data_IF_610011730061
#
_entry.id   IF_610011730061
#
_cell.length_a   1.000
_cell.length_b   1.000
_cell.length_c   1.000
_cell.angle_alpha   90.00
_cell.angle_beta   90.00
_cell.angle_gamma   90.00
#
_symmetry.space_group_name_H-M   'P 1'
#
loop_
_entity.id
_entity.type
_entity.pdbx_description
1 polymer ?
#
# COMPACT_ATOMS: atom_id res chain seq x y z
N UNK A 1 20.81 29.69 -12.29
CA UNK A 1 20.56 28.51 -11.53
C UNK A 1 19.49 27.79 -11.29
N UNK A 2 18.79 26.90 -12.03
CA UNK A 2 17.64 26.75 -11.36
C UNK A 2 17.27 24.72 -11.64
N UNK A 3 16.93 24.44 -10.97
CA UNK A 3 17.11 23.29 -10.19
C UNK A 3 16.10 22.52 -11.14
N UNK A 4 16.72 21.35 -12.10
CA UNK A 4 15.77 20.44 -12.91
C UNK A 4 15.53 19.28 -12.16
N UNK A 5 14.13 19.01 -11.70
CA UNK A 5 12.96 18.37 -11.22
C UNK A 5 12.90 16.87 -12.69
N UNK A 6 13.93 15.78 -12.21
CA UNK A 6 13.64 14.69 -13.50
C UNK A 6 12.79 13.94 -13.13
N UNK A 7 11.48 13.94 -13.73
CA UNK A 7 10.22 12.96 -13.40
C UNK A 7 10.62 11.95 -14.73
N UNK A 8 10.87 11.01 -14.44
CA UNK A 8 10.71 9.90 -15.38
C UNK A 8 9.43 9.61 -15.35
N UNK A 9 8.35 9.30 -16.55
CA UNK A 9 7.40 8.64 -16.30
C UNK A 9 7.07 7.38 -17.30
N UNK A 10 6.56 6.49 -16.58
CA UNK A 10 6.43 5.01 -16.94
C UNK A 10 4.83 5.32 -17.71
N UNK A 11 5.28 5.31 -19.23
CA UNK A 11 3.78 4.70 -19.83
C UNK A 11 2.99 3.67 -19.70
N UNK A 12 2.31 3.69 -18.61
CA UNK A 12 1.13 2.45 -18.99
C UNK A 12 0.42 2.62 -19.88
N UNK A 13 0.27 1.68 -20.85
CA UNK A 13 -0.51 1.23 -22.21
C UNK A 13 -1.94 1.32 -21.56
N UNK A 14 -3.27 2.30 -22.24
CA UNK A 14 -4.48 1.93 -21.89
C UNK A 14 -5.53 1.09 -21.74
N UNK A 15 -6.25 0.62 -21.12
CA UNK A 15 -6.88 -0.01 -20.66
C UNK A 15 -8.26 -0.21 -21.37
N UNK A 16 -8.26 -0.52 -22.91
CA UNK A 16 -9.96 -0.61 -23.78
C UNK A 16 -10.72 -1.70 -23.42
N UNK A 17 -12.11 -1.66 -23.32
CA UNK A 17 -13.00 -2.60 -23.22
C UNK A 17 -13.44 -3.03 -24.52
N UNK A 18 -13.41 -3.87 -25.34
CA UNK A 18 -14.06 -4.00 -26.04
C UNK A 18 -14.69 -5.21 -26.58
N UNK A 19 -16.03 -5.42 -26.10
CA UNK A 19 -17.13 -6.48 -26.41
C UNK A 19 -17.36 -6.80 -27.65
N UNK A 20 -16.65 -8.41 -27.84
CA UNK A 20 -16.68 -8.95 -29.41
C UNK A 20 -17.89 -9.58 -29.15
N UNK A 21 -19.58 -9.27 -29.96
CA UNK A 21 -20.76 -10.48 -29.79
C UNK A 21 -21.92 -9.44 -30.75
N UNK A 22 -21.94 -9.41 -31.99
CA UNK A 22 -22.87 -10.05 -32.92
C UNK A 22 -22.95 -9.78 -34.55
N UNK A 23 -23.51 -10.81 -35.31
CA UNK A 23 -23.08 -10.85 -36.33
C UNK A 23 -24.04 -9.94 -37.65
N UNK A 24 -23.98 -9.87 -39.04
CA UNK A 24 -24.93 -9.51 -40.00
C UNK A 24 -24.69 -8.10 -40.20
N UNK A 25 -25.26 -7.58 -41.41
CA UNK A 25 -25.04 -8.20 -42.73
C UNK A 25 -24.62 -6.61 -43.99
N UNK A 26 -24.35 -6.92 -45.12
CA UNK A 26 -24.04 -6.33 -46.56
C UNK A 26 -23.75 -4.81 -46.38
N UNK A 27 -23.24 -4.37 -47.85
CA UNK A 27 -22.79 -4.86 -48.69
C UNK A 27 -22.78 -3.93 -49.69
N UNK A 28 -21.50 -3.93 -50.62
CA UNK A 28 -21.13 -3.52 -52.35
C UNK A 28 -20.02 -2.51 -52.23
N UNK A 29 -19.97 -1.83 -53.23
CA UNK A 29 -18.78 -2.14 -54.07
C UNK A 29 -17.98 -1.42 -55.05
N UNK A 30 -16.98 -1.63 -56.03
CA UNK A 30 -16.29 -1.22 -57.19
C UNK A 30 -15.51 0.24 -56.63
N UNK A 31 -14.31 0.89 -57.11
CA UNK A 31 -13.71 0.30 -58.32
C UNK A 31 -12.33 0.60 -58.85
N UNK A 32 -11.55 -0.33 -59.42
CA UNK A 32 -10.47 0.01 -60.02
C UNK A 32 -9.63 0.91 -60.56
N UNK A 33 -8.28 0.25 -60.70
CA UNK A 33 -7.35 0.87 -61.62
C UNK A 33 -6.21 1.70 -60.96
N UNK A 34 -5.02 2.14 -61.79
CA UNK A 34 -4.05 1.41 -62.03
C UNK A 34 -2.58 2.29 -62.44
N UNK A 35 -1.57 1.76 -62.72
CA UNK A 35 0.14 2.34 -63.44
C UNK A 35 0.83 3.10 -62.31
N UNK A 36 1.32 2.66 -62.08
CA UNK A 36 3.10 2.42 -62.83
C UNK A 36 3.80 3.57 -63.70
N UNK A 37 4.96 4.00 -62.86
CA UNK A 37 6.34 4.58 -63.88
C UNK A 37 7.27 4.14 -62.72
N UNK A 38 8.34 3.40 -63.07
CA UNK A 38 10.16 3.51 -62.22
C UNK A 38 10.17 4.22 -63.19
N UNK A 39 11.88 5.01 -62.69
CA UNK A 39 13.59 5.03 -62.69
C UNK A 39 14.22 4.03 -61.48
N UNK A 40 15.55 4.34 -62.69
CA UNK A 40 16.35 3.52 -62.14
C UNK A 40 17.06 4.09 -62.06
N UNK A 41 19.07 4.79 -60.88
CA UNK A 41 19.80 5.04 -60.69
C UNK A 41 20.57 5.02 -59.11
N UNK A 42 21.37 3.84 -59.18
CA UNK A 42 22.82 3.82 -59.10
C UNK A 42 23.93 4.55 -58.79
N UNK A 43 24.43 3.60 -57.85
CA UNK A 43 26.05 3.70 -57.26
C UNK A 43 26.55 5.80 -56.33
N UNK A 44 27.22 5.55 -55.64
CA UNK A 44 28.47 4.90 -55.62
C UNK A 44 29.02 5.39 -54.00
N UNK A 45 30.02 4.00 -53.90
CA UNK A 45 31.54 4.06 -53.07
C UNK A 45 32.10 5.36 -51.68
N UNK A 46 32.09 5.06 -50.59
CA UNK A 46 33.19 4.21 -50.00
C UNK A 46 34.45 5.36 -50.25
N UNK A 47 35.96 5.04 -49.38
CA UNK A 47 35.86 4.54 -47.75
C UNK A 47 36.89 5.47 -46.87
N UNK A 48 36.96 5.08 -45.35
CA UNK A 48 37.88 5.20 -44.60
C UNK A 48 38.91 6.38 -44.58
N UNK A 49 39.74 6.41 -43.06
CA UNK A 49 40.74 6.23 -42.64
C UNK A 49 41.11 7.30 -41.25
N UNK A 50 41.88 6.94 -40.40
CA UNK A 50 42.25 7.30 -39.02
C UNK A 50 43.92 7.49 -39.34
N UNK A 51 44.37 8.44 -38.61
CA UNK A 51 45.27 7.81 -37.66
C UNK A 51 45.32 8.68 -36.17
N UNK A 52 46.49 7.72 -35.28
CA UNK A 52 46.98 8.09 -34.12
C UNK A 52 48.05 9.33 -33.92
N UNK A 53 48.32 9.71 -32.88
CA UNK A 53 48.63 8.87 -31.02
C UNK A 53 49.71 9.92 -30.62
N UNK A 54 49.52 9.73 -29.31
CA UNK A 54 50.74 10.46 -28.21
C UNK A 54 50.10 11.72 -27.35
N UNK A 55 50.66 12.43 -26.42
CA UNK A 55 51.81 11.79 -25.37
C UNK A 55 51.99 11.62 -23.93
N UNK A 56 52.33 11.24 -23.01
CA UNK A 56 52.46 10.58 -21.63
C UNK A 56 53.39 11.40 -20.81
N UNK A 57 52.44 11.32 -19.16
CA UNK A 57 53.16 11.70 -18.16
C UNK A 57 51.70 11.09 -17.07
N UNK A 58 51.79 11.38 -15.86
CA UNK A 58 52.67 10.82 -14.96
C UNK A 58 52.39 10.24 -13.24
N UNK A 59 52.77 10.34 -12.39
CA UNK A 59 52.34 9.67 -11.06
C UNK A 59 53.88 9.99 -10.23
N UNK A 60 53.76 10.13 -8.80
CA UNK A 60 52.53 9.96 -7.92
C UNK A 60 52.53 10.44 -6.64
N UNK A 61 51.18 9.76 -5.60
CA UNK A 61 50.71 10.09 -4.59
C UNK A 61 50.75 10.91 -3.32
N UNK A 62 50.39 11.03 -1.97
CA UNK A 62 49.07 10.80 -1.39
C UNK A 62 48.53 11.74 -0.33
N UNK A 63 47.20 11.44 0.81
CA UNK A 63 46.84 11.41 1.79
C UNK A 63 46.61 12.26 2.27
N UNK A 64 45.99 12.72 3.35
CA UNK A 64 45.38 11.74 4.35
C UNK A 64 43.47 12.16 4.38
N UNK A 65 43.02 11.25 5.35
CA UNK A 65 41.01 11.15 5.22
C UNK A 65 41.33 12.42 7.41
N UNK A 66 39.97 13.09 7.20
CA UNK A 66 39.61 12.71 7.87
C UNK A 66 37.92 12.88 8.59
N UNK A 67 36.77 12.03 8.56
CA UNK A 67 35.25 12.21 9.37
C UNK A 67 34.56 12.92 9.55
N UNK A 68 33.75 14.03 9.16
CA UNK A 68 32.78 14.90 10.05
C UNK A 68 31.91 14.18 10.97
N UNK A 69 32.18 14.70 12.31
CA UNK A 69 31.30 14.39 13.63
C UNK A 69 30.34 15.88 14.05
N UNK A 70 28.89 15.04 14.33
CA UNK A 70 28.21 16.38 15.06
C UNK A 70 28.74 16.97 16.05
N UNK A 71 28.64 18.01 16.15
CA UNK A 71 28.19 18.62 17.80
C UNK A 71 28.36 19.96 17.68
N UNK A 72 26.78 20.42 17.57
CA UNK A 72 26.37 21.85 18.10
C UNK A 72 26.30 22.08 19.37
N UNK A 73 27.28 23.13 20.34
CA UNK A 73 26.98 23.99 21.48
C UNK A 73 28.22 24.69 22.11
N UNK A 74 28.84 25.97 22.04
CA UNK A 74 28.87 26.79 22.68
C UNK A 74 28.63 27.94 22.44
N UNK A 75 28.87 29.43 22.96
CA UNK A 75 28.41 29.94 24.00
C UNK A 75 27.92 31.52 23.41
N UNK A 76 26.58 31.90 24.18
CA UNK A 76 26.17 33.24 24.07
C UNK A 76 27.31 34.40 24.44
N UNK A 77 27.90 35.22 24.09
CA UNK A 77 28.51 36.10 23.64
C UNK A 77 28.00 37.64 24.29
N UNK A 78 27.51 38.55 25.46
CA UNK A 78 26.88 39.60 25.42
C UNK A 78 28.38 40.50 24.99
N UNK A 79 27.39 41.52 23.98
CA UNK A 79 28.46 42.41 23.64
C UNK A 79 27.61 43.98 23.33
N UNK A 80 26.80 44.86 23.39
CA UNK A 80 26.39 46.05 23.81
C UNK A 80 27.16 46.93 22.59
N UNK A 81 27.01 47.42 21.91
CA UNK A 81 27.20 48.50 20.91
C UNK A 81 25.67 49.36 20.56
N UNK A 82 25.69 50.39 20.56
CA UNK A 82 24.12 51.27 20.12
C UNK A 82 24.67 51.55 18.74
N UNK A 83 23.64 50.63 17.85
CA UNK A 83 23.61 51.45 16.69
C UNK A 83 21.76 51.38 16.17
N UNK A 84 20.62 52.44 16.19
CA UNK A 84 19.52 52.09 15.80
C UNK A 84 19.55 51.41 14.04
N UNK A 85 18.90 50.50 13.85
CA UNK A 85 18.02 49.42 12.86
C UNK A 85 17.34 49.01 13.07
N UNK A 86 15.60 49.39 12.81
CA UNK A 86 14.59 48.65 12.90
C UNK A 86 14.29 47.84 12.13
N UNK A 87 14.65 46.52 11.59
CA UNK A 87 14.15 46.43 10.36
C UNK A 87 13.81 44.18 11.22
N UNK A 88 13.63 43.53 12.17
CA UNK A 88 13.19 42.46 12.17
C UNK A 88 11.68 41.90 11.33
N UNK A 89 11.86 41.81 10.17
CA UNK A 89 10.70 41.03 9.13
C UNK A 89 10.17 39.78 9.62
N UNK A 90 9.10 39.77 10.47
CA UNK A 90 8.33 38.96 11.34
C UNK A 90 6.93 38.38 9.66
N UNK A 91 7.39 37.34 9.65
CA UNK A 91 6.61 36.65 8.65
C UNK A 91 5.16 36.74 8.93
N UNK A 92 4.38 36.68 10.22
CA UNK A 92 3.16 36.06 10.86
C UNK A 92 2.38 38.07 10.47
N UNK A 93 3.59 39.17 10.86
CA UNK A 93 3.02 40.73 10.47
C UNK A 93 2.62 40.89 8.95
N UNK A 94 2.71 40.14 7.56
CA UNK A 94 3.09 40.62 6.07
C UNK A 94 1.43 40.47 5.82
N UNK A 95 0.22 40.04 6.62
CA UNK A 95 -1.18 39.91 6.55
C UNK A 95 -1.32 41.19 6.62
N UNK A 96 -1.15 41.80 8.10
CA UNK A 96 -1.73 42.93 9.00
C UNK A 96 -1.31 44.44 8.27
N UNK A 97 0.36 44.35 7.72
CA UNK A 97 0.76 45.74 6.94
C UNK A 97 0.02 46.33 5.85
N UNK A 98 -0.30 45.15 5.36
CA UNK A 98 -1.05 45.82 3.91
C UNK A 98 -2.67 45.88 3.85
N UNK A 99 -3.38 45.90 5.15
CA UNK A 99 -4.86 46.87 5.88
C UNK A 99 -4.43 48.11 5.94
N UNK A 100 -4.26 48.93 4.96
CA UNK A 100 -3.90 50.15 4.95
C UNK A 100 -5.01 50.82 4.59
N UNK A 101 -5.36 52.10 6.07
CA UNK A 101 -6.48 52.70 6.28
C UNK A 101 -7.47 53.08 4.83
N UNK A 102 -6.60 53.67 4.31
CA UNK A 102 -6.65 54.13 2.25
C UNK A 102 -7.10 52.88 1.50
N UNK A 103 -6.51 52.00 1.72
CA UNK A 103 -6.95 50.66 0.73
C UNK A 103 -8.48 50.55 1.44
N UNK A 104 -8.55 50.32 2.35
CA UNK A 104 -10.17 50.54 3.64
C UNK A 104 -11.07 51.58 3.21
N UNK A 105 -10.61 52.89 2.92
CA UNK A 105 -11.14 53.81 2.24
C UNK A 105 -11.60 53.60 0.89
N UNK A 106 -10.61 53.28 -0.16
CA UNK A 106 -10.79 53.28 -1.41
C UNK A 106 -11.61 52.31 -1.61
N UNK A 107 -11.60 50.81 -1.08
CA UNK A 107 -12.87 49.95 -1.09
C UNK A 107 -14.33 49.83 -0.60
N UNK A 108 -14.36 51.30 0.40
CA UNK A 108 -15.51 52.11 0.86
C UNK A 108 -15.89 53.21 0.24
N UNK A 109 -15.02 53.61 -0.83
CA UNK A 109 -15.87 54.89 -1.95
C UNK A 109 -16.32 54.03 -3.23
N UNK A 110 -16.07 52.35 -2.84
CA UNK A 110 -16.26 52.00 -3.87
C UNK A 110 -17.23 51.26 -3.99
N UNK A 111 -18.01 50.77 -2.87
CA UNK A 111 -19.53 50.07 -2.29
C UNK A 111 -20.56 50.73 -2.71
N UNK A 112 -21.08 50.02 -3.69
CA UNK A 112 -22.71 50.07 -4.35
C UNK A 112 -23.17 49.77 -3.21
N UNK A 113 -24.59 49.92 -2.99
CA UNK A 113 -25.36 49.21 -2.13
C UNK A 113 -26.12 48.01 -2.10
N UNK A 114 -25.81 47.41 -3.04
CA UNK A 114 -25.82 46.11 -3.52
C UNK A 114 -24.74 45.10 -3.20
N UNK A 115 -23.67 45.68 -2.71
CA UNK A 115 -22.26 45.34 -2.71
C UNK A 115 -22.40 44.84 -0.90
N UNK A 116 -22.89 46.01 -0.24
CA UNK A 116 -22.76 46.25 1.47
C UNK A 116 -24.04 44.93 1.67
N UNK A 117 -25.54 45.28 0.97
CA UNK A 117 -26.49 44.48 0.78
C UNK A 117 -25.84 42.89 0.94
N UNK A 118 -25.20 42.10 0.05
CA UNK A 118 -24.51 40.85 -0.15
C UNK A 118 -23.82 40.27 0.75
N UNK A 119 -22.58 41.43 1.29
CA UNK A 119 -21.80 41.16 2.34
C UNK A 119 -22.58 41.00 3.68
N UNK A 120 -23.08 42.40 3.69
CA UNK A 120 -23.90 41.68 5.29
C UNK A 120 -24.90 40.44 5.40
N UNK A 121 -25.86 40.36 3.55
CA UNK A 121 -26.08 39.04 4.36
C UNK A 121 -25.05 37.75 4.64
N UNK A 122 -24.05 37.84 3.67
CA UNK A 122 -23.01 36.94 3.47
C UNK A 122 -22.37 36.75 5.44
N UNK A 123 -22.45 37.96 6.26
CA UNK A 123 -21.95 38.03 7.32
C UNK A 123 -23.19 37.69 8.43
N UNK A 124 -24.08 37.85 7.97
CA UNK A 124 -25.63 37.27 8.86
C UNK A 124 -25.89 35.94 8.99
N UNK A 125 -25.42 35.23 7.50
CA UNK A 125 -25.18 33.75 7.64
C UNK A 125 -24.02 32.71 8.38
N UNK A 126 -22.76 33.51 8.13
CA UNK A 126 -21.89 33.36 9.30
C UNK A 126 -21.92 33.78 10.39
N UNK A 127 -22.61 34.66 10.71
CA UNK A 127 -22.73 34.53 12.03
C UNK A 127 -23.93 33.86 12.99
N UNK A 128 -25.40 33.61 12.10
CA UNK A 128 -25.87 32.60 12.39
C UNK A 128 -25.29 31.06 12.82
N UNK A 129 -24.52 30.45 11.47
CA UNK A 129 -24.04 29.38 11.25
C UNK A 129 -23.13 29.30 12.69
N UNK A 130 -22.32 30.55 12.88
CA UNK A 130 -21.11 30.45 14.19
C UNK A 130 -22.09 30.54 15.48
N UNK A 131 -23.33 30.92 15.42
CA UNK A 131 -24.17 30.80 17.16
C UNK A 131 -24.95 29.86 16.88
N UNK A 132 -24.95 28.84 15.95
CA UNK A 132 -25.55 27.74 15.87
C UNK A 132 -24.71 26.75 15.97
N UNK A 133 -23.57 26.64 15.71
CA UNK A 133 -22.70 25.62 16.06
C UNK A 133 -22.07 25.78 17.42
N UNK A 134 -21.88 27.12 17.92
CA UNK A 134 -21.42 27.25 19.57
C UNK A 134 -23.03 26.65 20.01
N UNK A 135 -23.76 27.26 20.32
CA UNK A 135 -25.13 26.22 20.49
C UNK A 135 -25.27 25.18 20.57
N UNK A 136 -24.93 24.05 19.51
CA UNK A 136 -24.73 22.81 19.40
C UNK A 136 -23.64 21.94 20.01
N UNK A 137 -22.28 22.84 20.66
CA UNK A 137 -21.30 22.34 21.31
C UNK A 137 -20.96 22.65 22.44
N UNK A 138 -21.88 23.12 22.71
CA UNK A 138 -22.44 23.62 24.14
C UNK A 138 -23.25 23.26 25.16
N UNK A 139 -24.14 22.48 24.06
CA UNK A 139 -25.26 21.61 24.49
C UNK A 139 -24.91 20.68 25.29
N UNK A 140 -25.26 20.46 26.46
CA UNK A 140 -24.84 19.35 27.68
C UNK A 140 -25.01 17.79 27.38
N UNK A 141 -26.08 17.76 25.81
CA UNK A 141 -26.58 16.62 25.63
C UNK A 141 -25.73 16.20 24.20
N UNK A 142 -25.00 17.00 23.91
CA UNK A 142 -24.40 16.98 22.45
C UNK A 142 -23.38 16.01 22.46
N UNK A 143 -22.51 16.42 23.61
CA UNK A 143 -21.01 15.58 24.06
C UNK A 143 -21.98 14.01 24.60
N UNK A 144 -22.74 14.06 25.51
CA UNK A 144 -23.43 12.86 25.66
C UNK A 144 -23.93 11.75 24.22
N UNK A 145 -25.01 12.45 23.42
CA UNK A 145 -24.83 11.50 22.18
C UNK A 145 -23.69 11.65 21.57
N UNK A 146 -22.64 12.24 20.92
CA UNK A 146 -21.65 12.21 20.51
C UNK A 146 -20.47 11.00 21.16
N UNK A 147 -20.40 11.27 22.50
CA UNK A 147 -20.11 10.30 23.24
C UNK A 147 -20.45 8.71 22.94
N UNK A 148 -21.91 8.42 22.91
CA UNK A 148 -22.73 7.43 23.07
C UNK A 148 -22.36 6.83 20.80
N UNK A 149 -22.08 7.90 20.30
CA UNK A 149 -21.66 7.19 18.72
C UNK A 149 -19.86 7.01 18.87
N UNK A 150 -19.38 6.92 20.26
CA UNK A 150 -18.04 6.40 20.78
C UNK A 150 -18.49 4.99 21.45
N UNK A 151 -18.88 5.20 22.27
CA UNK A 151 -19.52 4.24 23.17
C UNK A 151 -19.73 2.38 22.62
N UNK A 152 -20.85 2.89 22.08
CA UNK A 152 -21.04 1.54 20.53
C UNK A 152 -20.34 2.39 19.04
N UNK A 153 -20.13 0.60 18.63
CA UNK A 153 -18.82 1.02 17.78
C UNK A 153 -19.48 1.89 16.70
N UNK A 154 -18.59 2.56 16.44
CA UNK A 154 -18.26 3.69 15.57
C UNK A 154 -18.81 3.79 14.27
N UNK A 155 -19.88 3.08 13.70
CA UNK A 155 -20.21 2.80 12.68
C UNK A 155 -20.13 3.81 11.80
N UNK A 156 -20.31 5.56 11.70
CA UNK A 156 -19.85 6.21 11.25
C UNK A 156 -18.19 5.97 10.36
N UNK A 157 -17.38 5.89 11.31
CA UNK A 157 -16.01 5.61 10.94
C UNK A 157 -15.40 4.44 10.35
N UNK A 158 -16.02 3.35 10.72
CA UNK A 158 -16.22 2.10 9.89
C UNK A 158 -16.55 2.87 8.40
N UNK A 159 -17.78 3.32 7.99
CA UNK A 159 -18.21 3.56 6.80
C UNK A 159 -17.77 4.76 6.21
N UNK A 160 -17.00 5.39 7.05
CA UNK A 160 -16.42 6.11 6.24
C UNK A 160 -14.84 5.67 5.37
N UNK A 161 -14.02 4.82 6.53
CA UNK A 161 -13.26 4.06 5.88
C UNK A 161 -12.89 3.33 5.06
N UNK A 162 -14.07 2.37 4.75
CA UNK A 162 -14.79 2.23 3.36
C UNK A 162 -14.68 3.10 2.55
N UNK A 163 -15.90 3.70 2.63
CA UNK A 163 -15.67 4.77 1.25
C UNK A 163 -14.67 5.24 0.92
N UNK A 164 -13.56 5.63 1.83
CA UNK A 164 -11.87 6.24 1.59
C UNK A 164 -11.30 5.52 1.06
N UNK A 165 -11.43 3.80 1.37
CA UNK A 165 -11.19 2.83 0.66
C UNK A 165 -10.98 2.49 0.14
N UNK A 166 -12.44 2.37 -0.60
CA UNK A 166 -12.97 2.13 -1.85
C UNK A 166 -11.98 3.54 -3.21
N UNK A 167 -12.64 4.75 -2.65
CA UNK A 167 -12.02 6.19 -3.47
C UNK A 167 -10.63 5.76 -3.58
N UNK A 168 -9.51 5.35 -2.51
CA UNK A 168 -8.11 5.31 -2.66
C UNK A 168 -8.30 4.12 -3.86
N UNK A 169 -9.09 2.81 -3.55
CA UNK A 169 -9.09 1.74 -4.45
C UNK A 169 -8.98 2.00 -6.26
N UNK A 170 -10.27 2.96 -6.06
CA UNK A 170 -10.31 3.23 -7.40
C UNK A 170 -9.28 4.32 -7.90
N UNK A 171 -7.98 4.98 -7.64
CA UNK A 171 -7.36 5.99 -7.80
C UNK A 171 -6.40 4.84 -8.19
N UNK A 172 -5.88 3.84 -7.41
CA UNK A 172 -5.20 2.96 -7.23
C UNK A 172 -4.80 2.16 -8.81
N UNK A 173 -6.63 1.51 -8.91
CA UNK A 173 -6.63 0.66 -10.03
C UNK A 173 -6.62 1.50 -11.54
N UNK A 174 -5.93 2.76 -11.11
CA UNK A 174 -5.52 3.89 -12.41
C UNK A 174 -4.23 3.94 -12.53
N UNK A 175 -3.79 3.76 -11.68
CA UNK A 175 -2.00 4.12 -11.45
C UNK A 175 -1.98 4.99 -10.58
N UNK A 176 -2.60 5.99 -10.08
CA UNK A 176 -2.14 7.12 -9.48
C UNK A 176 -2.40 7.49 -7.67
N UNK A 177 -2.55 6.35 -7.50
CA UNK A 177 -2.63 6.22 -5.63
C UNK A 177 -0.73 6.12 -5.07
N UNK A 178 -0.81 7.04 -4.61
CA UNK A 178 0.78 7.25 -3.23
C UNK A 178 0.55 6.06 -2.34
N UNK A 179 1.56 6.12 -1.80
CA UNK A 179 1.60 4.38 -0.38
C UNK A 179 0.83 5.52 0.33
N UNK A 180 0.48 6.39 0.90
CA UNK A 180 -0.71 6.40 1.82
C UNK A 180 -1.73 6.22 1.66
N UNK A 181 -2.37 6.58 0.06
CA UNK A 181 -3.59 6.13 -0.53
C UNK A 181 -3.44 4.46 -0.52
N UNK A 182 -2.53 3.87 -0.61
CA UNK A 182 -2.26 2.32 -0.71
C UNK A 182 -2.11 1.59 0.91
N UNK A 183 -2.01 2.48 1.70
CA UNK A 183 -1.64 2.09 3.29
C UNK A 183 -3.18 2.18 3.78
N UNK A 184 -3.95 3.16 3.05
CA UNK A 184 -5.66 3.36 3.82
C UNK A 184 -6.42 2.02 3.30
N UNK A 185 -6.01 1.59 1.77
CA UNK A 185 -6.67 0.63 1.22
C UNK A 185 -6.57 -0.75 2.30
N UNK A 186 -5.28 -0.75 2.68
CA UNK A 186 -4.89 -1.68 3.05
C UNK A 186 -5.51 -1.73 4.55
N UNK A 187 -6.12 -0.54 5.54
CA UNK A 187 -6.08 -0.53 6.46
C UNK A 187 -7.73 -0.30 6.18
N UNK A 188 -8.42 -0.05 5.66
CA UNK A 188 -10.01 -0.22 5.32
C UNK A 188 -10.27 -1.57 5.27
N UNK A 189 -9.22 -2.16 4.58
CA UNK A 189 -9.77 -4.25 4.24
C UNK A 189 -9.67 -4.64 5.66
N UNK A 190 -8.43 -4.66 6.88
CA UNK A 190 -7.98 -5.52 7.62
C UNK A 190 -9.05 -4.77 9.12
N UNK A 191 -9.88 -3.64 8.65
CA UNK A 191 -10.77 -2.74 9.71
C UNK A 191 -12.40 -3.35 9.21
N UNK A 192 -12.45 -4.01 8.25
CA UNK A 192 -13.57 -4.42 7.85
C UNK A 192 -13.39 -6.33 7.85
N UNK A 193 -12.49 -6.73 8.15
CA UNK A 193 -11.89 -7.87 8.00
C UNK A 193 -11.99 -8.15 9.52
N UNK A 194 -11.02 -7.47 10.81
CA UNK A 194 -11.18 -8.28 11.37
C UNK A 194 -11.87 -6.72 13.40
N UNK A 195 -12.13 -6.13 12.49
CA UNK A 195 -12.59 -5.69 14.08
C UNK A 195 -14.28 -4.96 13.56
N UNK A 196 -14.17 -4.30 12.57
CA UNK A 196 -16.40 -4.64 11.94
C UNK A 196 -16.95 -6.00 12.61
N UNK A 197 -16.38 -7.03 12.19
CA UNK A 197 -17.58 -8.02 12.32
C UNK A 197 -17.54 -8.62 13.82
N UNK A 198 -16.47 -8.61 14.79
CA UNK A 198 -16.54 -8.79 16.33
C UNK A 198 -17.11 -7.56 16.66
N UNK A 199 -17.13 -6.35 16.52
CA UNK A 199 -17.94 -5.42 16.32
C UNK A 199 -19.44 -5.17 16.39
N UNK A 200 -19.57 -5.39 15.40
CA UNK A 200 -21.08 -5.92 14.77
C UNK A 200 -22.33 -6.47 15.73
N UNK A 201 -21.46 -7.69 15.74
CA UNK A 201 -22.00 -8.78 16.63
C UNK A 201 -22.39 -8.43 18.25
N UNK A 202 -21.11 -7.87 19.11
CA UNK A 202 -20.96 -7.76 19.86
C UNK A 202 -21.46 -6.00 21.00
N UNK A 203 -21.84 -4.69 19.90
CA UNK A 203 -22.45 -3.57 20.18
C UNK A 203 -20.87 -2.47 20.08
N UNK A 204 -19.87 -3.17 20.74
CA UNK A 204 -18.85 -2.53 21.57
C UNK A 204 -17.68 -3.72 21.05
N UNK A 205 -16.16 -2.53 20.88
CA UNK A 205 -15.08 -3.76 20.82
C UNK A 205 -13.83 -2.74 21.43
N UNK A 206 -13.43 -3.80 22.65
CA UNK A 206 -12.56 -3.66 23.82
C UNK A 206 -11.75 -4.99 23.51
N UNK A 207 -10.18 -4.45 24.23
CA UNK A 207 -9.15 -5.61 24.57
C UNK A 207 -8.30 -6.04 23.10
N UNK A 208 -8.70 -7.42 22.90
CA UNK A 208 -7.71 -8.12 22.16
C UNK A 208 -7.84 -8.13 20.30
N UNK A 209 -9.30 -7.58 19.71
CA UNK A 209 -9.41 -7.46 18.47
C UNK A 209 -8.17 -6.95 17.70
N UNK A 210 -8.06 -5.82 18.11
CA UNK A 210 -6.82 -4.51 17.97
C UNK A 210 -5.89 -5.22 17.63
N UNK A 211 -4.93 -6.27 18.69
CA UNK A 211 -4.00 -7.20 18.20
C UNK A 211 -4.05 -7.42 16.96
N UNK A 212 -5.32 -8.43 16.64
CA UNK A 212 -5.38 -8.92 15.82
C UNK A 212 -5.15 -8.19 13.84
N UNK A 213 -5.55 -7.03 14.74
CA UNK A 213 -5.86 -5.84 13.20
C UNK A 213 -4.42 -5.49 12.99
N UNK A 214 -3.35 -5.40 14.29
CA UNK A 214 -2.23 -4.78 14.16
C UNK A 214 -1.14 -6.21 13.76
N UNK A 215 -1.36 -7.26 14.22
CA UNK A 215 -0.68 -8.29 13.74
C UNK A 215 -1.23 -8.44 12.04
N UNK A 216 -2.14 -8.26 11.69
CA UNK A 216 -2.82 -8.56 10.28
C UNK A 216 -1.78 -7.46 9.20
N UNK A 217 -1.80 -5.90 10.02
CA UNK A 217 -0.86 -5.33 9.00
C UNK A 217 0.54 -5.56 9.28
N UNK A 218 0.82 -5.99 10.07
CA UNK A 218 2.24 -6.05 10.28
C UNK A 218 2.72 -7.89 9.38
N UNK A 219 2.01 -8.60 9.59
CA UNK A 219 2.07 -9.96 8.65
C UNK A 219 2.18 -9.35 7.21
N UNK A 220 1.37 -8.62 6.89
CA UNK A 220 1.57 -8.52 5.08
C UNK A 220 2.66 -7.35 4.75
N UNK A 221 3.05 -6.39 6.08
CA UNK A 221 3.80 -5.70 5.52
C UNK A 221 5.38 -6.30 5.67
N UNK A 222 5.45 -7.82 6.25
CA UNK A 222 6.96 -8.14 6.60
C UNK A 222 7.96 -8.51 5.21
N UNK A 223 6.51 -8.73 4.46
CA UNK A 223 7.66 -8.91 3.10
C UNK A 223 8.64 -7.35 2.66
N UNK A 224 7.81 -6.50 2.76
CA UNK A 224 8.44 -4.88 2.76
C UNK A 224 9.45 -4.72 3.78
N UNK A 225 9.68 -4.69 5.00
CA UNK A 225 9.93 -4.33 6.38
C UNK A 225 11.57 -5.47 6.11
N UNK A 226 11.15 -6.73 5.83
CA UNK A 226 12.81 -7.34 5.58
C UNK A 226 13.49 -7.34 4.59
N UNK A 227 12.59 -6.99 3.71
CA UNK A 227 13.67 -6.94 2.40
C UNK A 227 14.01 -5.46 2.47
N UNK A 228 13.70 -4.25 3.15
CA UNK A 228 14.44 -3.03 3.34
C UNK A 228 15.77 -3.33 4.10
N UNK A 229 15.44 -4.01 5.45
CA UNK A 229 16.43 -4.52 6.42
C UNK A 229 17.78 -5.09 5.82
N UNK A 230 17.01 -5.86 4.67
CA UNK A 230 17.88 -6.69 3.79
C UNK A 230 19.00 -5.84 3.31
N UNK A 231 18.49 -5.31 2.31
CA UNK A 231 18.98 -4.66 0.92
C UNK A 231 19.06 -2.85 1.08
N UNK A 232 18.48 -2.25 1.93
CA UNK A 232 18.19 -0.74 2.61
C UNK A 232 17.33 -0.30 1.80
N UNK A 233 17.52 1.35 1.52
CA UNK A 233 16.31 1.62 0.30
C UNK A 233 16.51 1.48 -1.60
N UNK A 234 15.61 0.94 -1.59
CA UNK A 234 15.67 0.05 -2.91
C UNK A 234 16.03 0.75 -4.49
N UNK A 235 16.25 0.49 -5.14
CA UNK A 235 16.91 0.64 -6.53
C UNK A 235 15.81 -0.38 -7.18
N UNK A 236 14.76 -0.16 -7.23
CA UNK A 236 13.62 -1.22 -8.31
C UNK A 236 13.67 -1.64 -9.31
N UNK A 237 14.54 -2.83 -9.65
CA UNK A 237 14.84 -3.69 -10.57
C UNK A 237 13.48 -3.51 -11.75
N UNK A 238 13.62 -3.61 -12.73
CA UNK A 238 12.21 -4.03 -13.40
C UNK A 238 11.73 -5.28 -13.39
N UNK A 239 10.18 -5.26 -12.63
CA UNK A 239 10.55 -6.76 -12.72
C UNK A 239 9.73 -7.70 -13.54
N UNK A 240 9.87 -8.90 -13.73
CA UNK A 240 9.84 -10.00 -14.56
C UNK A 240 8.60 -10.91 -14.79
N UNK A 241 7.42 -10.03 -15.79
CA UNK A 241 6.31 -10.21 -16.05
C UNK A 241 6.06 -12.05 -15.86
N UNK A 242 7.03 -12.85 -16.45
CA UNK A 242 7.26 -14.12 -16.10
C UNK A 242 6.80 -14.83 -14.97
N UNK A 243 7.26 -13.95 -13.71
CA UNK A 243 7.22 -14.20 -12.25
C UNK A 243 5.83 -14.21 -11.50
N UNK A 244 4.65 -13.28 -12.46
CA UNK A 244 3.06 -13.34 -12.13
C UNK A 244 2.48 -14.10 -12.26
N UNK A 245 2.34 -15.37 -11.50
CA UNK A 245 1.45 -16.31 -12.03
C UNK A 245 0.23 -15.96 -10.83
N UNK A 246 -0.76 -15.80 -11.04
CA UNK A 246 -1.63 -15.58 -10.85
C UNK A 246 -2.83 -16.17 -11.97
N UNK A 247 -3.84 -16.69 -10.88
CA UNK A 247 -4.72 -17.40 -10.96
C UNK A 247 -6.27 -16.46 -11.60
N UNK A 248 -7.24 -16.57 -12.21
CA UNK A 248 -8.48 -16.39 -12.72
C UNK A 248 -8.61 -14.82 -11.95
N UNK A 249 -9.26 -14.17 -12.36
CA UNK A 249 -9.78 -12.56 -11.62
C UNK A 249 -11.01 -13.08 -10.78
N UNK A 250 -11.79 -14.49 -11.35
CA UNK A 250 -12.96 -14.64 -10.39
C UNK A 250 -12.55 -15.48 -9.91
N UNK A 251 -11.42 -16.34 -9.78
CA UNK A 251 -10.85 -17.42 -8.47
C UNK A 251 -10.30 -16.29 -7.32
N UNK A 252 -9.68 -15.45 -7.98
CA UNK A 252 -9.68 -14.09 -6.69
C UNK A 252 -10.42 -13.57 -5.71
N UNK A 253 -11.09 -13.22 -6.83
CA UNK A 253 -12.64 -12.45 -5.92
C UNK A 253 -13.50 -13.90 -4.80
N UNK A 254 -13.66 -14.76 -5.29
CA UNK A 254 -14.33 -16.28 -4.34
C UNK A 254 -13.45 -15.86 -3.35
N UNK A 255 -11.88 -16.43 -3.68
CA UNK A 255 -11.29 -16.58 -2.09
C UNK A 255 -11.27 -15.28 -1.40
N UNK A 256 -11.37 -13.76 -2.04
CA UNK A 256 -11.24 -12.76 -1.11
C UNK A 256 -12.74 -12.58 -0.65
N UNK A 257 -13.71 -12.91 -1.25
CA UNK A 257 -15.23 -13.12 -0.29
C UNK A 257 -15.20 -13.66 0.52
N UNK A 258 -15.09 -15.49 0.31
CA UNK A 258 -14.75 -16.03 1.13
C UNK A 258 -14.25 -16.11 2.14
N UNK A 259 -12.90 -15.72 2.29
CA UNK A 259 -11.67 -14.68 3.33
C UNK A 259 -13.41 -14.04 4.19
N UNK A 260 -13.76 -12.83 3.38
CA UNK A 260 -14.76 -12.34 4.15
C UNK A 260 -15.69 -12.67 4.86
N UNK A 261 -16.21 -14.06 4.13
CA UNK A 261 -17.46 -14.47 4.81
C UNK A 261 -17.14 -15.55 6.03
N UNK A 262 -16.06 -16.02 5.95
CA UNK A 262 -15.40 -16.66 7.07
C UNK A 262 -15.10 -15.81 8.46
N UNK A 263 -14.17 -14.54 8.17
CA UNK A 263 -14.36 -14.10 9.73
C UNK A 263 -15.52 -12.91 10.28
N UNK A 264 -16.76 -12.73 9.20
CA UNK A 264 -17.89 -11.98 9.40
C UNK A 264 -18.71 -13.51 10.50
N UNK A 265 -18.65 -14.74 9.32
CA UNK A 265 -18.63 -16.56 10.10
C UNK A 265 -18.21 -16.67 11.54
N UNK A 266 -17.10 -16.02 11.68
CA UNK A 266 -16.31 -16.53 12.81
C UNK A 266 -17.00 -15.64 13.90
N UNK A 267 -17.04 -13.91 13.70
CA UNK A 267 -18.00 -13.07 14.92
C UNK A 267 -18.93 -13.28 15.29
N UNK A 268 -19.70 -14.27 14.22
CA UNK A 268 -21.67 -15.12 14.57
C UNK A 268 -21.44 -16.07 15.16
N UNK A 269 -20.08 -17.09 14.62
CA UNK A 269 -20.74 -18.76 15.27
C UNK A 269 -19.82 -18.62 17.27
N UNK A 270 -18.76 -17.44 17.20
CA UNK A 270 -17.88 -17.16 18.47
C UNK A 270 -19.02 -16.63 19.71
N UNK A 271 -18.45 -16.90 21.11
CA UNK A 271 -19.46 -16.13 22.30
C UNK A 271 -18.97 -14.86 22.05
N UNK A 272 -20.27 -13.94 23.01
CA UNK A 272 -19.77 -12.54 22.99
C UNK A 272 -18.46 -12.33 23.45
N UNK A 273 -17.90 -11.40 23.78
CA UNK A 273 -16.25 -10.68 23.65
C UNK A 273 -15.65 -10.66 25.18
N UNK A 274 -16.99 -10.53 25.81
CA UNK A 274 -16.89 -10.17 27.06
C UNK A 274 -16.68 -11.53 28.22
N UNK A 275 -16.95 -12.96 27.22
CA UNK A 275 -16.93 -14.53 27.29
C UNK A 275 -15.92 -15.04 27.73
N UNK A 276 -15.40 -14.49 26.75
CA UNK A 276 -13.68 -15.00 26.52
C UNK A 276 -12.78 -14.64 27.14
N UNK A 277 -12.53 -15.60 28.08
CA UNK A 277 -11.78 -15.03 29.46
C UNK A 277 -10.05 -14.54 28.39
N UNK A 278 -9.60 -13.75 29.45
CA UNK A 278 -8.64 -13.35 29.24
C UNK A 278 -7.35 -13.94 29.91
N UNK A 279 -5.86 -13.73 29.52
CA UNK A 279 -5.02 -14.19 30.48
C UNK A 279 -4.58 -15.42 29.80
N UNK A 280 -3.86 -16.34 30.91
CA UNK A 280 -3.44 -17.52 30.34
C UNK A 280 -4.77 -18.27 29.89
N UNK A 281 -5.77 -18.27 29.80
CA UNK A 281 -6.85 -18.79 28.83
C UNK A 281 -6.28 -18.87 26.80
N UNK A 282 -5.36 -17.77 26.71
CA UNK A 282 -5.36 -17.12 25.44
C UNK A 282 -3.71 -17.73 25.65
N UNK A 283 -3.10 -18.63 25.82
CA UNK A 283 -2.02 -18.88 26.15
C UNK A 283 -1.62 -19.85 24.23
N UNK A 284 -2.39 -20.87 23.96
CA UNK A 284 -2.10 -21.65 22.38
C UNK A 284 -2.89 -20.67 21.92
N UNK A 285 -3.56 -18.99 21.84
CA UNK A 285 -3.94 -18.24 20.51
C UNK A 285 -2.47 -17.29 20.64
N UNK A 286 -1.96 -17.31 21.67
CA UNK A 286 -0.86 -16.28 21.81
C UNK A 286 0.67 -17.13 20.91
N UNK A 287 0.90 -18.53 21.49
CA UNK A 287 1.64 -19.43 20.59
C UNK A 287 1.58 -19.40 19.07
N UNK A 288 -0.09 -19.58 18.95
CA UNK A 288 -0.06 -19.74 17.44
C UNK A 288 -0.27 -18.59 16.89
N UNK A 289 -0.13 -17.28 17.26
CA UNK A 289 0.04 -16.15 16.72
C UNK A 289 1.55 -15.78 16.70
N UNK A 290 2.35 -15.86 17.60
CA UNK A 290 4.13 -16.09 17.44
C UNK A 290 4.61 -16.96 16.35
N UNK A 291 4.23 -18.24 16.57
CA UNK A 291 4.21 -19.45 15.65
C UNK A 291 3.77 -18.73 13.94
N UNK A 292 2.57 -18.26 13.69
CA UNK A 292 2.91 -17.25 12.58
C UNK A 292 3.51 -16.54 12.03
N UNK A 293 3.59 -15.56 13.15
CA UNK A 293 4.41 -14.48 12.59
C UNK A 293 6.10 -15.02 12.55
N UNK A 294 6.43 -16.08 13.08
CA UNK A 294 8.08 -16.22 13.09
C UNK A 294 7.79 -16.96 11.66
N UNK A 295 7.00 -18.37 11.42
CA UNK A 295 6.87 -18.85 10.29
C UNK A 295 7.12 -17.87 9.12
N UNK A 296 6.28 -17.24 8.97
CA UNK A 296 6.03 -15.66 7.93
C UNK A 296 7.43 -15.20 7.88
N UNK A 297 8.23 -14.24 8.84
CA UNK A 297 9.48 -13.83 8.82
C UNK A 297 10.52 -14.97 8.36
N UNK A 298 10.29 -16.16 8.93
CA UNK A 298 11.85 -17.00 8.37
C UNK A 298 11.35 -17.13 6.91
N UNK A 299 10.38 -17.89 6.10
CA UNK A 299 10.03 -17.49 5.21
C UNK A 299 10.42 -16.90 4.28
N UNK A 300 9.75 -15.33 4.58
CA UNK A 300 10.07 -13.91 3.65
C UNK A 300 11.91 -14.10 3.47
N UNK A 301 12.76 -13.92 5.00
CA UNK A 301 13.74 -14.01 5.20
C UNK A 301 15.09 -15.15 4.15
N UNK A 302 14.66 -16.34 4.34
CA UNK A 302 15.02 -16.91 3.40
C UNK A 302 14.69 -17.25 1.70
N UNK A 303 13.68 -16.34 1.33
CA UNK A 303 13.31 -16.57 0.33
C UNK A 303 13.81 -15.01 -0.67
N UNK A 304 13.62 -14.14 0.63
CA UNK A 304 14.46 -12.98 -0.04
C UNK A 304 16.16 -13.09 -0.51
N UNK A 305 16.32 -13.89 0.68
CA UNK A 305 18.38 -14.05 0.41
C UNK A 305 18.70 -14.85 -0.83
N UNK A 306 17.82 -15.63 -0.84
CA UNK A 306 18.34 -16.67 -2.04
C UNK A 306 17.45 -16.47 -3.69
N UNK A 307 16.63 -15.54 -3.70
CA UNK A 307 15.72 -14.67 -4.43
C UNK A 307 16.85 -13.48 -5.51
N UNK A 308 17.60 -13.64 -5.88
CA UNK A 308 18.51 -12.04 -5.58
C UNK A 308 17.90 -11.16 -6.49
N UNK A 309 18.00 -10.00 -5.80
CA UNK A 309 17.48 -8.58 -6.34
C UNK A 309 16.10 -9.01 -6.93
N UNK A 310 14.82 -9.65 -6.41
CA UNK A 310 13.27 -9.78 -6.81
C UNK A 310 13.33 -9.80 -8.48
N UNK A 311 14.22 -10.34 -9.06
CA UNK A 311 13.39 -10.38 -10.66
C UNK A 311 13.44 -11.62 -11.01
N UNK A 312 14.58 -12.51 -10.54
CA UNK A 312 14.79 -13.92 -11.10
C UNK A 312 15.02 -14.56 -10.24
N UNK A 313 14.65 -15.85 -9.55
CA UNK A 313 14.94 -16.82 -8.11
C UNK A 313 16.29 -17.58 -8.37
N UNK A 314 17.48 -17.15 -7.79
CA UNK A 314 18.67 -17.76 -8.06
C UNK A 314 19.19 -19.36 -8.30
N UNK A 315 18.44 -19.79 -7.72
CA UNK A 315 18.57 -21.14 -6.83
C UNK A 315 17.33 -21.83 -5.84
N UNK A 316 16.55 -22.84 -5.88
CA UNK A 316 15.66 -23.14 -5.18
C UNK A 316 16.09 -23.49 -4.02
N UNK A 317 15.33 -22.79 -2.83
CA UNK A 317 15.30 -22.64 -1.35
C UNK A 317 14.82 -23.92 -0.55
N UNK A 318 15.93 -24.40 -0.40
CA UNK A 318 15.22 -26.06 0.64
C UNK A 318 15.89 -25.42 2.28
N UNK A 319 15.79 -24.65 2.78
CA UNK A 319 16.42 -24.10 4.31
C UNK A 319 15.66 -23.34 4.99
N UNK A 320 15.67 -23.75 6.16
CA UNK A 320 14.27 -22.98 7.10
C UNK A 320 13.35 -23.93 6.94
N UNK A 321 11.88 -22.50 6.67
CA UNK A 321 10.69 -23.02 6.58
C UNK A 321 10.29 -24.41 5.63
N UNK A 322 11.07 -24.09 4.38
CA UNK A 322 10.96 -25.00 3.45
C UNK A 322 11.55 -26.41 3.35
N UNK A 323 12.23 -26.80 4.41
CA UNK A 323 12.63 -27.94 4.07
C UNK A 323 11.15 -28.71 4.76
N UNK A 324 10.31 -28.41 5.84
CA UNK A 324 9.15 -29.40 5.86
C UNK A 324 8.23 -28.70 4.88
N UNK A 325 8.12 -27.83 4.64
CA UNK A 325 6.94 -27.68 3.64
C UNK A 325 7.55 -26.55 2.44
N UNK A 326 6.96 -26.87 1.16
CA UNK A 326 6.98 -26.25 -0.23
C UNK A 326 6.75 -25.00 -0.46
N UNK A 327 5.58 -24.75 0.59
CA UNK A 327 4.91 -23.20 0.25
C UNK A 327 4.64 -22.72 1.43
N UNK A 328 5.56 -22.42 2.79
CA UNK A 328 5.31 -22.21 4.07
C UNK A 328 4.74 -20.21 4.04
N UNK A 329 4.87 -19.59 2.97
CA UNK A 329 4.31 -18.27 3.43
C UNK A 329 2.56 -18.43 3.10
N UNK A 330 2.23 -19.38 2.43
CA UNK A 330 0.68 -19.84 2.47
C UNK A 330 0.35 -20.76 3.67
N UNK A 331 1.07 -20.99 3.89
CA UNK A 331 0.86 -21.92 5.17
C UNK A 331 0.63 -21.45 6.44
N UNK A 332 1.66 -20.33 6.36
CA UNK A 332 1.56 -18.90 7.66
C UNK A 332 0.31 -17.91 7.33
N UNK A 333 0.18 -17.79 6.22
CA UNK A 333 -1.14 -17.07 5.93
C UNK A 333 -2.84 -17.91 5.92
N UNK A 334 -2.65 -19.11 5.84
CA UNK A 334 -3.63 -20.14 6.55
C UNK A 334 -3.90 -19.97 8.00
N UNK A 335 -2.60 -20.30 8.39
CA UNK A 335 -2.26 -20.31 10.31
C UNK A 335 -3.06 -18.60 10.63
N UNK A 336 -2.42 -17.74 10.16
CA UNK A 336 -2.95 -16.33 10.27
C UNK A 336 -4.26 -16.23 10.59
N UNK A 337 -5.31 -16.68 9.42
CA UNK A 337 -6.70 -16.58 9.82
C UNK A 337 -7.53 -17.65 10.11
N UNK A 338 -6.76 -19.15 10.58
CA UNK A 338 -7.45 -19.93 11.33
C UNK A 338 -7.17 -19.42 12.84
N UNK A 339 -5.95 -18.88 13.13
CA UNK A 339 -5.89 -18.33 14.76
C UNK A 339 -6.64 -17.42 15.26
N UNK A 340 -7.53 -16.44 14.18
CA UNK A 340 -8.37 -15.60 14.13
C UNK A 340 -9.73 -16.33 14.44
N UNK A 341 -9.77 -17.08 13.91
CA UNK A 341 -11.05 -18.23 14.45
C UNK A 341 -10.95 -18.57 15.51
N UNK A 342 -9.78 -19.43 15.62
CA UNK A 342 -9.55 -20.09 17.35
C UNK A 342 -9.69 -18.64 18.13
N UNK A 343 -9.79 -17.79 18.36
CA UNK A 343 -9.39 -16.61 19.18
C UNK A 343 -10.84 -16.56 19.26
N UNK A 344 -11.75 -16.17 18.34
CA UNK A 344 -13.37 -15.92 18.21
C UNK A 344 -13.76 -17.37 18.65
N UNK A 345 -13.29 -18.27 19.37
CA UNK A 345 -13.63 -19.62 19.41
C UNK A 345 -14.79 -20.29 18.22
N UNK A 346 -14.09 -19.77 17.50
CA UNK A 346 -15.40 -20.38 16.04
C UNK A 346 -14.75 -21.58 15.62
N UNK A 347 -14.71 -23.13 15.81
CA UNK A 347 -14.10 -23.90 15.03
C UNK A 347 -14.49 -24.35 13.46
N UNK A 348 -15.42 -24.10 13.47
CA UNK A 348 -16.55 -24.12 12.15
C UNK A 348 -16.25 -23.14 10.95
N UNK A 349 -16.19 -21.98 11.78
CA UNK A 349 -15.33 -20.53 10.58
C UNK A 349 -14.05 -21.07 10.21
N UNK A 350 -13.30 -21.47 11.38
CA UNK A 350 -11.69 -22.05 11.36
C UNK A 350 -11.56 -22.88 10.00
N UNK A 351 -12.37 -24.05 9.98
CA UNK A 351 -12.19 -24.97 9.18
C UNK A 351 -12.70 -24.65 7.82
N UNK A 352 -13.53 -23.77 7.98
CA UNK A 352 -14.09 -23.29 6.77
C UNK A 352 -13.46 -22.45 6.15
N UNK A 353 -12.78 -21.35 6.61
CA UNK A 353 -11.57 -20.67 5.78
C UNK A 353 -10.26 -21.31 5.61
N UNK A 354 -9.73 -22.18 6.79
CA UNK A 354 -8.99 -23.34 5.96
C UNK A 354 -9.38 -24.27 4.84
N UNK A 355 -10.60 -24.12 4.47
CA UNK A 355 -10.86 -25.06 3.31
C UNK A 355 -11.31 -24.18 2.12
N UNK A 356 -11.31 -23.05 1.85
CA UNK A 356 -11.39 -21.23 1.27
C UNK A 356 -9.80 -21.49 1.04
N UNK A 357 -9.15 -21.25 2.22
CA UNK A 357 -7.20 -21.11 1.69
C UNK A 357 -6.92 -22.55 0.93
N UNK A 358 -7.46 -23.71 0.95
CA UNK A 358 -6.60 -24.64 0.78
C UNK A 358 -6.94 -24.94 -1.11
N UNK A 359 -8.35 -24.82 -0.75
CA UNK A 359 -8.75 -24.85 -2.46
C UNK A 359 -7.56 -23.69 -3.24
N UNK A 360 -7.59 -22.14 -2.55
CA UNK A 360 -6.85 -21.11 -3.26
C UNK A 360 -5.32 -21.33 -3.65
N UNK A 361 -4.76 -21.68 -2.75
CA UNK A 361 -3.88 -21.56 -2.42
C UNK A 361 -2.91 -23.22 -3.34
N UNK A 362 -3.70 -24.00 -3.28
CA UNK A 362 -3.53 -25.71 -4.34
C UNK A 362 -3.35 -25.32 -5.58
N UNK A 363 -4.27 -24.58 -6.52
CA UNK A 363 -4.61 -23.80 -7.37
C UNK A 363 -3.17 -22.97 -8.06
N UNK A 364 -2.98 -22.10 -6.87
CA UNK A 364 -1.60 -20.92 -7.12
C UNK A 364 -0.79 -21.42 -7.21
N UNK A 365 -0.40 -22.98 -6.20
CA UNK A 365 0.80 -23.38 -5.71
C UNK A 365 1.01 -24.41 -6.95
N UNK A 366 0.05 -25.12 -7.61
CA UNK A 366 0.06 -25.68 -8.88
C UNK A 366 0.33 -24.81 -10.27
N UNK A 367 0.52 -23.91 -10.55
CA UNK A 367 0.80 -22.87 -11.69
C UNK A 367 2.29 -22.54 -10.82
N UNK A 368 2.87 -21.99 -10.10
CA UNK A 368 3.99 -21.87 -9.50
C UNK A 368 5.01 -23.20 -9.73
N UNK A 369 4.79 -24.15 -9.17
CA UNK A 369 5.19 -25.49 -9.12
C UNK A 369 5.81 -25.79 -10.48
N UNK A 370 4.73 -25.70 -11.86
CA UNK A 370 5.10 -25.72 -13.06
C UNK A 370 5.95 -24.58 -13.56
N UNK A 371 6.19 -23.21 -13.35
CA UNK A 371 7.10 -22.26 -13.84
C UNK A 371 8.31 -22.84 -12.57
N UNK A 372 8.51 -22.94 -11.78
CA UNK A 372 9.35 -23.84 -11.04
C UNK A 372 10.10 -24.90 -11.94
N UNK A 373 9.30 -25.77 -12.12
CA UNK A 373 10.32 -26.87 -13.16
C UNK A 373 10.36 -26.59 -14.55
N UNK A 374 9.71 -25.55 -14.94
CA UNK A 374 10.42 -25.31 -16.28
C UNK A 374 11.77 -24.36 -16.04
N UNK A 375 12.15 -23.89 -14.79
CA UNK A 375 13.07 -22.45 -14.42
C UNK A 375 14.19 -23.49 -14.08
N UNK A 376 13.84 -24.66 -13.29
CA UNK A 376 15.01 -25.16 -12.65
C UNK A 376 14.79 -27.10 -12.81
N UNK A 377 14.08 -26.87 -13.62
CA UNK A 377 14.04 -28.85 -14.18
C UNK A 377 14.52 -29.70 -12.82
N UNK A 378 15.84 -30.43 -12.74
CA UNK A 378 15.82 -31.73 -11.52
C UNK A 378 15.99 -30.80 -10.31
N UNK A 379 16.38 -29.71 -10.13
CA UNK A 379 16.97 -28.83 -8.97
C UNK A 379 15.61 -29.27 -8.16
N UNK A 380 14.61 -28.67 -9.08
CA UNK A 380 13.27 -28.55 -8.07
C UNK A 380 12.52 -29.78 -7.96
N UNK A 381 12.55 -30.94 -9.25
CA UNK A 381 11.71 -32.07 -8.78
C UNK A 381 12.63 -33.16 -7.87
N UNK A 382 13.87 -32.62 -7.63
CA UNK A 382 14.69 -33.12 -6.90
C UNK A 382 14.48 -32.90 -5.25
N UNK A 383 13.94 -31.31 -5.09
CA UNK A 383 13.69 -31.10 -3.83
C UNK A 383 12.06 -31.05 -3.65
N UNK A 384 11.72 -31.29 -4.34
CA UNK A 384 9.52 -31.75 -4.74
C UNK A 384 9.77 -33.10 -3.88
N UNK A 385 10.52 -34.23 -4.32
CA UNK A 385 10.61 -35.24 -4.07
C UNK A 385 10.84 -35.49 -2.75
N UNK A 386 12.04 -34.72 -1.98
CA UNK A 386 12.23 -34.65 -0.74
C UNK A 386 11.35 -33.73 0.29
N UNK A 387 10.10 -32.92 -0.43
CA UNK A 387 9.65 -32.32 0.86
C UNK A 387 8.18 -32.35 -0.14
N UNK A 388 7.64 -33.67 0.70
CA UNK A 388 6.17 -34.14 0.02
C UNK A 388 5.24 -33.00 0.23
N UNK A 389 5.06 -32.18 1.44
CA UNK A 389 4.13 -31.48 1.52
C UNK A 389 3.98 -30.38 1.25
N UNK A 390 3.25 -29.83 0.82
CA UNK A 390 2.71 -28.75 0.20
C UNK A 390 2.59 -26.86 1.80
N UNK A 391 1.67 -27.37 2.33
CA UNK A 391 0.53 -26.49 3.72
C UNK A 391 1.22 -26.77 4.62
N UNK A 392 0.82 -28.46 5.11
CA UNK A 392 0.61 -28.41 6.44
C UNK A 392 1.47 -29.78 6.42
N UNK A 393 2.78 -29.69 7.75
CA UNK A 393 3.25 -31.18 7.70
C UNK A 393 2.14 -32.19 8.34
N UNK A 394 2.68 -33.12 8.05
CA UNK A 394 1.89 -34.14 7.94
C UNK A 394 0.65 -34.75 7.83
N UNK A 395 -0.08 -33.61 6.80
CA UNK A 395 -1.24 -33.84 6.43
C UNK A 395 -1.44 -33.41 4.27
N UNK A 396 -1.09 -32.63 4.02
CA UNK A 396 -1.01 -32.24 2.98
C UNK A 396 0.19 -31.01 2.39
#
# INVERSE_FOLDING_TARGET
METASVLLHSRTIPFSFNSKGNRMVSGRHFNKHCQSNGFFSHQSLKPIQNPSSFNLASYPSPSPLRKTRTHFLVPLRCTFSNTTSSDSQNPLLKPFRNLSFDSLKTSLSQLTPIKIIKWAGIVSIAIAATKWTVNLVFNPFFWMYFSWSWVFWPWFVAVALAFYGLYCFRKHSIGEASIIEQLAIVTSVFTWLTLVPPACFNGYLEGWPFVFFFVYHYFFFFNVSVRKRLYGDYYARPHDPKWDVNPPKWYRLVFCVGVMVGHWLAAFEGPELHRIPGGWSNVVVWILVVATLLMQYNSTLYLAKYSEKVVVPTAVVQFGPYRWVRHPIYASTMLLFATYCVALRAPLSSLFVVAVCLMYYEKKAKLEEVLMVETFGESYSEYASKVRYKFIPFVF
#
